data_IF_810845528210
#
_entry.id   IF_810845528210
#
_cell.length_a   1.000
_cell.length_b   1.000
_cell.length_c   1.000
_cell.angle_alpha   90.00
_cell.angle_beta   90.00
_cell.angle_gamma   90.00
#
_symmetry.space_group_name_H-M   'P 1'
#
loop_
_entity.id
_entity.type
_entity.pdbx_description
1 polymer ?
#
# COMPACT_ATOMS: atom_id res chain seq x y z
N UNK A 1 -5.97 -19.25 -17.61
CA UNK A 1 -5.63 -18.48 -17.29
C UNK A 1 -5.96 -17.67 -17.42
N UNK A 2 -6.23 -17.56 -16.81
CA UNK A 2 -6.11 -16.40 -17.02
C UNK A 2 -5.78 -15.83 -16.13
N UNK A 3 -4.97 -16.02 -15.71
CA UNK A 3 -4.25 -15.54 -14.77
C UNK A 3 -4.85 -14.44 -14.57
N UNK A 4 -5.22 -14.24 -13.73
CA UNK A 4 -5.76 -12.91 -12.91
C UNK A 4 -4.94 -11.94 -13.03
N UNK A 5 -4.94 -10.95 -13.69
CA UNK A 5 -3.62 -10.29 -13.94
C UNK A 5 -4.25 -8.72 -12.89
N UNK A 6 -3.64 -8.30 -11.70
CA UNK A 6 -4.41 -7.48 -10.89
C UNK A 6 -3.07 -6.42 -11.89
N UNK A 7 -3.79 -5.06 -12.31
CA UNK A 7 -3.43 -3.64 -13.47
C UNK A 7 -3.63 -2.95 -12.28
N UNK A 8 -2.79 -1.99 -12.39
CA UNK A 8 -2.91 -0.41 -11.27
C UNK A 8 -3.61 0.55 -12.24
N UNK A 9 -4.39 1.70 -11.90
CA UNK A 9 -4.40 2.46 -13.59
C UNK A 9 -3.80 3.32 -13.32
N UNK A 10 -2.67 3.43 -11.83
CA UNK A 10 -1.89 4.60 -12.04
C UNK A 10 -0.70 4.06 -10.81
N UNK A 11 0.28 4.73 -10.43
CA UNK A 11 1.05 4.62 -9.41
C UNK A 11 1.68 5.94 -8.72
N UNK A 12 1.65 6.03 -7.58
CA UNK A 12 1.96 7.89 -7.04
C UNK A 12 3.22 7.04 -5.70
N UNK A 13 4.45 7.82 -5.34
CA UNK A 13 4.82 8.12 -4.62
C UNK A 13 4.17 8.02 -3.49
N UNK A 14 4.42 7.40 -2.01
CA UNK A 14 3.85 7.65 -0.76
C UNK A 14 5.15 8.28 0.41
N UNK A 15 4.35 9.15 1.22
CA UNK A 15 4.83 10.00 2.08
C UNK A 15 3.94 9.22 3.34
N UNK A 16 4.61 8.54 3.95
CA UNK A 16 4.09 7.88 5.31
C UNK A 16 3.89 9.40 6.25
N UNK A 17 2.33 9.18 6.64
CA UNK A 17 2.03 10.00 7.48
C UNK A 17 0.86 9.45 8.50
N UNK A 18 1.09 9.67 9.51
CA UNK A 18 0.25 9.33 10.83
C UNK A 18 -1.74 10.07 10.40
N UNK A 19 -1.50 11.22 9.79
CA UNK A 19 -2.80 11.61 9.73
C UNK A 19 -3.29 12.05 8.22
N UNK A 20 -2.69 11.86 7.71
CA UNK A 20 -2.70 12.02 5.52
C UNK A 20 -3.40 10.77 5.36
N UNK A 21 -4.24 10.58 4.20
CA UNK A 21 -5.29 9.51 4.46
C UNK A 21 -4.49 9.48 2.15
N UNK A 22 -4.15 8.05 1.61
CA UNK A 22 -3.83 8.01 0.41
C UNK A 22 -4.84 8.83 -0.21
N UNK A 23 -4.91 9.39 -1.81
CA UNK A 23 -6.04 10.12 -2.20
C UNK A 23 -6.70 9.05 -2.89
N UNK A 24 -6.18 7.64 -3.18
CA UNK A 24 -7.45 6.86 -3.35
C UNK A 24 -6.79 5.15 -2.42
N UNK A 25 -7.74 4.66 -2.33
CA UNK A 25 -7.17 3.68 -1.84
C UNK A 25 -6.83 2.66 -2.84
N UNK A 26 -5.45 1.83 -2.55
CA UNK A 26 -4.34 1.44 -3.06
C UNK A 26 -3.62 0.28 -2.33
N UNK A 27 -3.43 -0.68 -3.32
CA UNK A 27 -2.44 -1.34 -2.84
C UNK A 27 -1.07 -0.75 -2.85
N UNK A 28 -0.48 -1.51 -2.17
CA UNK A 28 1.17 -0.99 -2.22
C UNK A 28 2.55 -1.65 -2.52
N UNK A 29 3.51 -1.12 -3.45
CA UNK A 29 4.49 -1.92 -3.22
C UNK A 29 5.54 -1.06 -2.85
N UNK A 30 6.07 -1.81 -2.13
CA UNK A 30 7.42 -1.42 -1.36
C UNK A 30 8.76 -1.82 -2.09
N UNK A 31 9.44 -0.76 -2.30
CA UNK A 31 10.96 -0.30 -2.76
C UNK A 31 12.13 -0.72 -2.23
N UNK A 32 11.81 -0.40 -0.41
CA UNK A 32 13.22 -0.81 0.42
C UNK A 32 12.72 -1.39 1.58
N UNK A 33 13.14 -2.49 1.63
CA UNK A 33 12.00 -3.40 2.78
C UNK A 33 12.43 -2.97 4.09
N UNK A 34 11.40 -3.44 4.93
CA UNK A 34 11.02 -2.70 6.03
C UNK A 34 9.81 -2.92 7.05
N UNK A 35 9.65 -2.56 8.37
CA UNK A 35 8.15 -2.65 8.41
C UNK A 35 7.09 -2.10 7.47
N UNK A 36 5.92 -2.09 7.35
CA UNK A 36 4.97 -1.03 7.27
C UNK A 36 3.67 -1.31 7.83
N UNK A 37 3.45 0.40 8.82
CA UNK A 37 1.91 0.43 8.86
C UNK A 37 1.10 1.08 8.54
N UNK A 38 0.25 0.49 8.17
CA UNK A 38 -1.12 1.01 7.33
C UNK A 38 -2.57 0.65 8.08
N UNK A 39 -3.64 1.61 7.75
CA UNK A 39 -4.85 1.50 8.04
C UNK A 39 -5.51 0.76 6.74
N UNK A 40 -6.14 -0.31 6.70
CA UNK A 40 -6.34 -1.17 5.12
C UNK A 40 -8.08 -0.04 5.04
N UNK A 41 -8.27 -0.32 4.11
CA UNK A 41 -9.76 0.11 3.58
C UNK A 41 -10.78 -0.26 4.57
N UNK A 42 -10.97 -1.75 5.30
CA UNK A 42 -11.66 -1.43 5.98
C UNK A 42 -11.80 -0.80 7.64
N UNK A 43 -10.86 -0.36 7.56
CA UNK A 43 -10.83 0.73 8.99
C UNK A 43 -9.57 -0.17 10.05
N UNK A 44 -9.14 -1.36 9.41
CA UNK A 44 -8.09 -2.06 10.38
C UNK A 44 -6.71 -1.14 10.42
N UNK A 45 -5.81 -1.46 11.39
CA UNK A 45 -4.82 -0.99 11.66
C UNK A 45 -3.87 -2.18 11.88
N UNK A 46 -2.85 -2.21 11.08
CA UNK A 46 -1.84 -3.33 10.75
C UNK A 46 -0.41 -3.06 10.48
N UNK A 47 0.85 -3.67 11.19
CA UNK A 47 1.69 -3.42 10.66
C UNK A 47 2.08 -5.04 10.13
N UNK A 48 2.90 -4.60 8.52
CA UNK A 48 3.31 -5.84 7.99
C UNK A 48 4.94 -5.75 8.36
N UNK A 49 5.48 -6.83 8.92
CA UNK A 49 6.30 -6.81 9.33
C UNK A 49 7.77 -7.31 8.61
N UNK A 50 8.87 -7.01 8.16
CA UNK A 50 9.72 -7.37 7.46
C UNK A 50 9.38 -7.90 6.27
N UNK A 51 9.23 -6.88 5.46
CA UNK A 51 8.08 -7.10 4.09
C UNK A 51 10.01 -6.93 3.30
N UNK A 52 10.19 -7.70 2.18
CA UNK A 52 11.13 -7.20 1.29
C UNK A 52 10.77 -6.31 0.00
N UNK A 53 12.49 -6.45 -0.14
CA UNK A 53 12.40 -5.65 -1.70
C UNK A 53 11.61 -6.08 -2.51
N UNK A 54 10.84 -5.12 -3.00
CA UNK A 54 10.00 -5.04 -4.62
C UNK A 54 8.91 -6.01 -4.23
N UNK A 55 7.96 -6.09 -2.86
CA UNK A 55 7.38 -6.71 -2.23
C UNK A 55 5.92 -6.27 -2.26
N UNK A 56 4.59 -6.62 -2.78
CA UNK A 56 3.83 -6.03 -2.62
C UNK A 56 2.80 -6.48 -1.34
N UNK A 57 1.93 -5.10 -0.56
CA UNK A 57 1.24 -5.34 0.26
C UNK A 57 0.16 -5.91 0.00
N UNK A 58 -0.82 -7.02 0.37
CA UNK A 58 -2.02 -7.76 -0.31
C UNK A 58 -3.40 -7.41 -0.03
N UNK A 59 -3.42 -5.95 0.39
CA UNK A 59 -5.04 -5.36 0.96
C UNK A 59 -4.72 -4.45 0.29
N UNK A 60 -5.61 -3.39 0.28
CA UNK A 60 -5.93 -2.30 -0.27
C UNK A 60 -6.03 -1.87 1.38
N UNK A 61 -5.26 -0.28 0.98
CA UNK A 61 -5.20 0.89 2.09
C UNK A 61 -5.41 1.73 1.70
N UNK A 62 -5.98 2.31 2.90
CA UNK A 62 -6.21 4.05 3.34
C UNK A 62 -4.97 5.31 3.71
N UNK A 63 -3.86 4.60 4.26
CA UNK A 63 -3.34 5.62 4.81
C UNK A 63 -2.20 4.62 5.44
N UNK A 64 -0.61 5.32 4.96
CA UNK A 64 0.20 4.52 5.34
C UNK A 64 0.86 5.09 6.55
N UNK A 65 1.01 4.67 8.02
CA UNK A 65 1.92 5.34 8.89
C UNK A 65 3.18 6.03 8.50
N UNK A 66 3.79 7.27 9.58
CA UNK A 66 4.38 7.37 9.36
C UNK A 66 5.55 6.89 10.68
N UNK A 67 4.33 6.78 11.79
CA UNK A 67 4.99 6.30 13.30
C UNK A 67 4.52 4.53 12.80
N UNK A 68 6.08 3.83 12.58
CA UNK A 68 5.68 1.93 12.91
C UNK A 68 6.28 2.11 11.52
N UNK A 69 6.67 2.71 10.21
CA UNK A 69 6.86 2.23 8.78
C UNK A 69 8.26 2.83 9.12
N UNK A 70 9.20 1.19 8.87
CA UNK A 70 10.31 1.52 8.28
C UNK A 70 11.16 1.69 7.10
N UNK A 71 9.96 0.70 6.16
CA UNK A 71 10.47 0.60 4.43
C UNK A 71 9.99 1.82 3.97
N UNK A 72 10.99 2.11 3.05
CA UNK A 72 10.91 3.55 2.20
C UNK A 72 11.05 3.43 0.30
N UNK A 73 10.64 4.36 0.17
CA UNK A 73 10.33 4.23 -1.78
C UNK A 73 9.36 3.48 -1.83
N UNK A 74 7.91 3.65 -1.04
CA UNK A 74 6.83 3.18 -1.16
C UNK A 74 5.91 3.81 -1.86
N UNK A 75 5.18 3.00 -3.16
CA UNK A 75 4.32 3.35 -4.17
C UNK A 75 3.03 2.88 -3.77
N UNK A 76 2.11 3.63 -3.69
CA UNK A 76 0.59 3.30 -4.32
C UNK A 76 -0.16 3.04 -5.81
N UNK A 77 -0.67 2.26 -5.81
CA UNK A 77 -0.80 1.76 -6.95
C UNK A 77 -2.74 1.62 -6.85
N UNK A 78 -3.18 2.26 -7.38
CA UNK A 78 -5.08 2.18 -6.89
C UNK A 78 -5.01 1.06 -8.26
N UNK A 79 -6.34 0.75 -7.69
CA UNK A 79 -6.83 -0.67 -8.47
C UNK A 79 -7.58 -0.19 -8.46
N UNK A 80 -8.48 0.25 -10.24
CA UNK A 80 -9.91 0.07 -10.08
C UNK A 80 -10.49 -1.06 -10.10
N UNK A 81 -11.33 -1.37 -8.49
CA UNK A 81 -12.54 -1.86 -8.81
C UNK A 81 -13.74 -2.26 -10.08
N UNK A 82 -13.66 -1.13 -10.01
CA UNK A 82 -14.77 -0.58 -10.58
C UNK A 82 -15.39 -0.61 -11.31
N UNK A 83 -15.00 -0.72 -11.08
CA UNK A 83 -15.45 -0.88 -11.55
C UNK A 83 -15.86 -0.95 -11.88
N UNK A 84 -16.56 -0.89 -12.22
CA UNK A 84 -17.01 -0.64 -12.45
C UNK A 84 -17.32 -1.10 -12.84
#
# INVERSE_FOLDING_TARGET
MSQALIQAIDAFEVTPSDTDRLNITSVLYVGVGGHVKVQTRQGSDITFYNMNNGQFVPVQVNKVYATGTTATNLVSMPINAYSR
#
